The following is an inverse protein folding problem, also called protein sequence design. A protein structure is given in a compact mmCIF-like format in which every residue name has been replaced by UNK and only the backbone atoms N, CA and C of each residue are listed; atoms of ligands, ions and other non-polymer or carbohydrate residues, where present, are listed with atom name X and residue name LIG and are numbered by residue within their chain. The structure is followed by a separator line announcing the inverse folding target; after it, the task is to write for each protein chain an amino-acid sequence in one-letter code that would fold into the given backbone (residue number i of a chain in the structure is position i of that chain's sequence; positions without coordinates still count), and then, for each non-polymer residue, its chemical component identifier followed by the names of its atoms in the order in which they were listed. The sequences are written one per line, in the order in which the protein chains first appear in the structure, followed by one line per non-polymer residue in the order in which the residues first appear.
data_IF_575223203578
#
_entry.id   IF_575223203578
#
_cell.length_a   1.000
_cell.length_b   1.000
_cell.length_c   1.000
_cell.angle_alpha   90.00
_cell.angle_beta   90.00
_cell.angle_gamma   90.00
#
_symmetry.space_group_name_H-M   'P 1'
#
loop_
_entity.id
_entity.type
_entity.pdbx_description
1 polymer ?
#
# COMPACT_ATOMS: atom_id res chain seq x y z
N UNK A 1 -9.15 39.83 13.16
CA UNK A 1 -8.87 39.20 12.45
C UNK A 1 -7.47 38.70 12.67
N UNK A 2 -6.79 38.42 13.85
CA UNK A 2 -6.23 37.39 13.87
C UNK A 2 -6.43 35.69 14.06
N UNK A 3 -7.46 36.18 14.99
CA UNK A 3 -8.30 34.72 15.49
C UNK A 3 -8.91 34.29 14.43
N UNK A 4 -9.12 34.66 12.56
CA UNK A 4 -9.51 34.08 11.74
C UNK A 4 -8.86 33.29 11.51
N UNK A 5 -7.63 34.14 11.26
CA UNK A 5 -6.08 33.43 10.73
C UNK A 5 -5.37 31.73 11.35
N UNK A 6 -5.80 31.86 12.86
CA UNK A 6 -5.63 30.69 13.81
C UNK A 6 -6.56 29.36 13.17
N UNK A 7 -7.98 29.54 12.89
CA UNK A 7 -8.68 28.54 12.53
C UNK A 7 -8.18 28.03 10.64
N UNK A 8 -8.03 28.78 10.33
CA UNK A 8 -7.50 28.42 8.83
C UNK A 8 -5.97 26.97 9.21
N UNK A 9 -5.17 27.69 9.74
CA UNK A 9 -3.58 26.94 9.97
C UNK A 9 -4.11 25.64 10.42
N UNK A 10 -4.91 25.50 11.62
CA UNK A 10 -5.53 24.44 12.36
C UNK A 10 -6.52 23.08 11.40
N UNK A 11 -7.07 23.64 10.19
CA UNK A 11 -8.07 22.74 9.60
C UNK A 11 -6.97 22.59 8.32
N UNK A 12 -5.56 22.61 8.45
CA UNK A 12 -4.75 22.54 6.79
C UNK A 12 -3.99 20.98 7.48
N UNK A 13 -3.74 21.11 8.50
CA UNK A 13 -2.92 19.93 9.20
C UNK A 13 -3.72 18.35 9.37
N UNK A 14 -5.42 18.39 9.25
CA UNK A 14 -6.35 17.48 9.81
C UNK A 14 -6.43 16.23 8.42
N UNK A 15 -6.05 16.81 7.60
CA UNK A 15 -6.20 16.27 6.15
C UNK A 15 -5.89 15.02 5.56
N UNK A 16 -4.27 14.61 6.06
CA UNK A 16 -3.44 13.39 5.57
C UNK A 16 -3.59 12.00 6.16
N UNK A 17 -4.30 12.31 7.46
CA UNK A 17 -4.57 11.16 8.50
C UNK A 17 -6.34 10.75 8.74
N UNK A 18 -6.56 11.28 7.86
CA UNK A 18 -8.15 10.58 8.03
C UNK A 18 -8.41 9.43 7.55
N UNK A 19 -8.78 8.66 8.17
CA UNK A 19 -9.32 6.71 8.52
C UNK A 19 -10.76 6.98 7.36
N UNK A 20 -11.23 8.17 6.67
CA UNK A 20 -12.29 8.15 5.71
C UNK A 20 -13.53 7.43 6.67
N UNK A 21 -13.71 6.84 7.71
CA UNK A 21 -14.92 6.42 8.08
C UNK A 21 -15.66 7.05 8.80
N UNK A 22 -16.97 6.14 8.66
CA UNK A 22 -18.52 7.30 9.29
C UNK A 22 -17.68 7.42 10.42
N UNK A 23 -19.00 8.27 11.11
CA UNK A 23 -18.97 9.28 12.66
C UNK A 23 -19.19 7.42 13.42
N UNK A 24 -18.43 7.65 14.29
CA UNK A 24 -18.85 6.31 15.51
C UNK A 24 -17.90 5.17 14.96
N UNK A 25 -17.46 5.11 13.70
CA UNK A 25 -17.14 3.76 13.58
C UNK A 25 -15.17 4.08 13.61
N UNK A 26 -14.33 3.50 14.41
CA UNK A 26 -13.09 3.58 15.04
C UNK A 26 -12.14 2.44 14.86
N UNK A 27 -12.42 1.79 13.90
CA UNK A 27 -11.81 0.20 13.85
C UNK A 27 -11.86 -0.11 12.40
N UNK A 28 -10.91 -0.38 11.94
CA UNK A 28 -10.72 -1.12 10.52
C UNK A 28 -10.03 -2.98 11.06
N UNK A 29 -10.65 -3.97 10.41
CA UNK A 29 -10.27 -5.12 10.39
C UNK A 29 -9.09 -5.88 9.26
N UNK A 30 -8.44 -6.98 9.50
CA UNK A 30 -8.00 -7.22 8.30
C UNK A 30 -8.18 -8.81 8.30
N UNK A 31 -9.39 -8.88 7.09
CA UNK A 31 -9.51 -10.31 6.60
C UNK A 31 -8.66 -10.39 5.70
N UNK A 32 -7.62 -11.15 6.45
CA UNK A 32 -6.49 -11.64 6.22
C UNK A 32 -6.16 -13.23 4.71
N UNK A 33 -6.02 -12.55 3.65
CA UNK A 33 -6.51 -13.74 2.46
C UNK A 33 -7.95 -14.65 1.99
N UNK A 34 -8.88 -13.37 2.74
CA UNK A 34 -10.28 -13.93 2.45
C UNK A 34 -10.51 -13.45 0.93
N UNK A 35 -11.85 -14.26 0.55
CA UNK A 35 -12.50 -14.15 -1.08
C UNK A 35 -13.02 -12.99 -1.37
N UNK A 36 -13.10 -11.75 -2.10
CA UNK A 36 -13.87 -11.15 -2.15
C UNK A 36 -15.28 -11.00 -2.22
N UNK A 37 -15.56 -11.53 -2.62
CA UNK A 37 -17.14 -12.12 -2.21
C UNK A 37 -17.47 -12.55 -0.89
N UNK A 38 -16.69 -13.01 0.45
CA UNK A 38 -16.86 -13.68 1.86
C UNK A 38 -17.02 -11.82 2.30
N UNK A 39 -15.75 -11.30 2.02
CA UNK A 39 -15.58 -9.80 2.35
C UNK A 39 -17.22 -8.64 2.08
N UNK A 40 -17.22 -8.94 0.98
CA UNK A 40 -19.03 -8.78 0.35
C UNK A 40 -19.96 -8.86 1.38
N UNK A 41 -20.28 -10.48 2.20
CA UNK A 41 -21.23 -10.60 2.64
C UNK A 41 -20.82 -10.11 4.14
N UNK A 42 -19.59 -10.53 4.54
CA UNK A 42 -19.23 -10.11 6.09
C UNK A 42 -19.47 -8.18 6.18
N UNK A 43 -19.18 -7.56 5.47
CA UNK A 43 -19.84 -5.97 5.23
C UNK A 43 -21.05 -5.30 5.85
N UNK A 44 -21.78 -6.86 4.83
CA UNK A 44 -23.48 -6.37 5.21
C UNK A 44 -23.98 -7.00 6.39
N UNK A 45 -23.57 -8.49 6.40
CA UNK A 45 -23.75 -9.34 7.61
C UNK A 45 -23.61 -9.06 9.21
N UNK A 46 -22.23 -8.56 9.29
CA UNK A 46 -21.77 -8.06 10.45
C UNK A 46 -21.00 -7.03 10.88
N UNK A 47 -19.87 -6.27 10.03
CA UNK A 47 -19.34 -5.39 10.19
C UNK A 47 -20.12 -4.08 10.39
N UNK A 48 -21.06 -4.19 9.34
CA UNK A 48 -21.95 -2.70 9.43
C UNK A 48 -23.05 -2.75 10.69
N UNK A 49 -23.76 -3.82 11.22
CA UNK A 49 -24.51 -3.78 12.05
C UNK A 49 -23.59 -3.64 13.57
N UNK A 50 -22.33 -3.75 13.49
CA UNK A 50 -21.27 -3.88 14.75
C UNK A 50 -20.14 -2.84 14.89
N UNK A 51 -20.25 -1.92 13.43
CA UNK A 51 -19.68 -0.64 14.05
C UNK A 51 -18.76 -0.67 13.29
N UNK A 52 -18.23 -1.71 12.76
CA UNK A 52 -16.47 -1.85 12.19
C UNK A 52 -16.80 -0.56 11.02
N UNK A 53 -15.76 0.42 10.61
CA UNK A 53 -15.55 1.13 10.18
C UNK A 53 -14.68 0.98 8.39
N UNK A 54 -13.69 -0.39 8.57
CA UNK A 54 -13.82 -0.33 7.09
C UNK A 54 -12.68 -2.41 7.41
N UNK A 55 -12.32 -2.42 6.01
CA UNK A 55 -11.26 -3.74 6.09
C UNK A 55 -10.15 -3.54 4.91
N UNK A 56 -9.19 -3.66 5.80
CA UNK A 56 -8.28 -4.16 5.04
C UNK A 56 -7.90 -5.60 4.41
N UNK A 57 -7.88 -5.44 2.93
CA UNK A 57 -7.90 -6.39 2.35
C UNK A 57 -6.18 -6.86 1.51
N UNK A 58 -6.07 -8.27 1.83
CA UNK A 58 -4.75 -8.64 1.27
C UNK A 58 -4.57 -8.32 -0.26
N UNK A 59 -3.43 -8.06 -0.85
CA UNK A 59 -2.78 -7.46 -2.18
C UNK A 59 -3.63 -8.03 -3.38
N UNK A 60 -4.77 -7.25 -3.76
CA UNK A 60 -5.46 -7.74 -4.57
C UNK A 60 -5.26 -7.43 -6.38
N UNK A 61 -3.89 -7.08 -6.85
CA UNK A 61 -3.51 -7.45 -7.78
C UNK A 61 -2.42 -8.47 -8.21
N UNK A 62 -2.35 -8.92 -9.41
CA UNK A 62 -1.86 -10.64 -9.86
C UNK A 62 -0.60 -10.55 -9.26
N UNK A 63 -0.12 -11.89 -8.88
CA UNK A 63 0.80 -12.36 -8.05
C UNK A 63 0.98 -13.35 -8.63
N UNK A 64 2.52 -13.68 -8.51
CA UNK A 64 3.38 -15.21 -8.50
C UNK A 64 2.31 -16.20 -7.68
N UNK A 65 2.24 -17.29 -9.00
CA UNK A 65 2.19 -18.60 -8.09
C UNK A 65 3.13 -19.51 -8.19
N UNK A 66 3.19 -19.74 -6.64
CA UNK A 66 4.30 -20.76 -5.55
C UNK A 66 3.38 -21.99 -5.62
N UNK A 67 4.25 -22.99 -6.27
CA UNK A 67 4.22 -24.03 -6.13
C UNK A 67 4.78 -25.45 -4.82
N UNK A 68 5.87 -24.72 -4.73
CA UNK A 68 7.02 -24.77 -3.84
C UNK A 68 6.93 -24.08 -2.83
N UNK A 69 6.77 -23.92 -1.64
CA UNK A 69 5.59 -24.57 -0.98
C UNK A 69 4.62 -24.31 -1.14
N UNK A 70 3.50 -25.05 -1.69
CA UNK A 70 2.14 -25.02 -2.12
C UNK A 70 1.41 -24.04 -1.68
N UNK A 71 1.27 -22.62 -2.85
CA UNK A 71 0.15 -21.47 -2.51
C UNK A 71 0.59 -20.86 -1.37
N UNK A 72 2.08 -20.66 -0.61
CA UNK A 72 2.19 -19.70 0.90
C UNK A 72 1.69 -18.74 0.43
N UNK A 73 0.67 -18.03 1.50
CA UNK A 73 0.48 -16.48 2.09
C UNK A 73 1.49 -15.71 0.88
N UNK A 74 2.35 -15.71 1.29
CA UNK A 74 3.72 -14.35 1.13
C UNK A 74 3.91 -14.50 -0.57
N UNK A 75 3.26 -15.78 -1.39
CA UNK A 75 3.14 -15.30 -2.82
C UNK A 75 2.04 -14.03 -3.24
N UNK A 76 1.53 -13.89 -2.50
CA UNK A 76 0.82 -12.35 -2.93
C UNK A 76 1.54 -10.96 -2.86
N UNK A 77 2.75 -10.98 -1.81
CA UNK A 77 3.69 -9.76 -2.15
C UNK A 77 4.74 -10.31 -3.32
N UNK A 78 4.78 -10.93 -3.85
CA UNK A 78 5.25 -10.83 -5.38
C UNK A 78 4.62 -10.45 -6.36
N UNK A 79 4.50 -9.26 -6.66
CA UNK A 79 3.44 -8.54 -7.97
C UNK A 79 4.20 -9.27 -9.31
N UNK A 80 3.33 -9.29 -9.96
CA UNK A 80 3.34 -9.69 -11.63
C UNK A 80 2.95 -8.71 -12.46
N UNK A 81 1.79 -8.15 -11.96
CA UNK A 81 1.59 -7.12 -12.83
C UNK A 81 0.43 -6.18 -11.33
N UNK A 82 -0.55 -5.20 -12.34
CA UNK A 82 -1.71 -4.49 -11.59
C UNK A 82 -2.78 -5.18 -11.59
N UNK A 83 -3.26 -6.01 -12.64
CA UNK A 83 -4.53 -6.80 -12.86
C UNK A 83 -4.97 -7.02 -11.48
N UNK A 84 -6.19 -6.74 -11.38
CA UNK A 84 -7.08 -7.02 -10.31
C UNK A 84 -7.80 -8.58 -10.24
N UNK A 85 -6.32 -9.41 -10.33
CA UNK A 85 -6.85 -10.93 -10.42
C UNK A 85 -5.66 -11.64 -9.79
N UNK A 86 -6.91 -12.50 -8.50
CA UNK A 86 -5.80 -12.92 -7.64
C UNK A 86 -7.02 -14.53 -6.98
N UNK A 87 -5.73 -15.12 -5.94
CA UNK A 87 -6.66 -16.02 -4.94
C UNK A 87 -8.11 -15.77 -4.72
N UNK A 88 -8.38 -14.20 -4.36
CA UNK A 88 -9.14 -13.64 -3.75
C UNK A 88 -10.73 -14.01 -4.92
N UNK A 89 -10.41 -13.44 -6.08
CA UNK A 89 -11.03 -13.03 -6.80
C UNK A 89 -10.60 -12.60 -8.01
N UNK A 90 -11.53 -12.22 -9.66
CA UNK A 90 -11.36 -11.04 -10.42
C UNK A 90 -11.69 -9.91 -9.99
N UNK A 91 -11.60 -9.11 -11.11
CA UNK A 91 -12.31 -7.60 -10.82
C UNK A 91 -13.12 -7.35 -10.41
N UNK A 92 -14.43 -8.05 -11.02
CA UNK A 92 -16.16 -7.94 -11.19
C UNK A 92 -16.07 -8.16 -9.64
N UNK A 93 -15.66 -9.15 -9.05
CA UNK A 93 -15.89 -9.78 -7.65
C UNK A 93 -15.35 -8.19 -6.55
N UNK A 94 -13.95 -7.87 -6.88
CA UNK A 94 -13.59 -7.15 -6.34
C UNK A 94 -14.29 -5.61 -6.39
N UNK A 95 -14.85 -4.98 -7.51
CA UNK A 95 -15.72 -4.03 -7.65
C UNK A 95 -17.05 -4.25 -6.78
N UNK A 96 -17.71 -5.12 -7.73
CA UNK A 96 -19.10 -6.24 -6.19
C UNK A 96 -18.72 -5.86 -4.42
N UNK A 97 -17.69 -6.24 -4.56
CA UNK A 97 -17.54 -6.57 -2.58
C UNK A 97 -17.06 -4.55 -2.33
N UNK A 98 -16.14 -4.21 -2.68
CA UNK A 98 -16.13 -2.66 -2.56
C UNK A 98 -17.46 -1.43 -2.70
N UNK A 99 -18.67 -2.09 -3.39
CA UNK A 99 -19.44 -1.34 -3.98
C UNK A 99 -20.49 -1.96 -2.80
N UNK A 100 -20.80 -2.85 -2.20
CA UNK A 100 -21.52 -3.19 -1.30
C UNK A 100 -21.21 -2.77 0.28
N UNK A 101 -20.00 -3.15 0.23
CA UNK A 101 -19.02 -2.64 1.57
C UNK A 101 -19.39 -1.19 1.60
N UNK A 102 -19.41 -0.26 0.58
CA UNK A 102 -19.17 1.66 0.65
C UNK A 102 -20.57 1.76 0.76
N UNK A 103 -21.64 0.46 0.71
CA UNK A 103 -23.38 0.84 0.70
C UNK A 103 -23.85 0.58 1.59
N UNK A 104 -23.25 0.05 2.93
CA UNK A 104 -23.02 -0.09 4.02
C UNK A 104 -22.48 1.19 5.01
N UNK A 105 -21.47 1.43 4.60
CA UNK A 105 -20.41 2.16 5.33
C UNK A 105 -19.77 2.01 5.57
N UNK A 106 -18.99 0.39 5.46
CA UNK A 106 -17.92 -0.48 5.55
C UNK A 106 -16.97 0.30 4.46
N UNK A 107 -15.79 0.91 4.44
CA UNK A 107 -14.79 1.29 3.30
C UNK A 107 -13.43 -0.17 3.07
N UNK A 108 -13.04 -0.33 2.32
CA UNK A 108 -12.03 -1.13 2.16
C UNK A 108 -10.55 0.25 1.77
N UNK A 109 -9.54 -0.68 2.64
CA UNK A 109 -7.99 -0.48 2.85
C UNK A 109 -7.28 -1.37 1.86
N UNK A 110 -6.84 -0.99 0.74
CA UNK A 110 -5.90 -1.79 -0.20
C UNK A 110 -4.51 -2.16 0.46
N UNK A 111 -4.05 -3.24 0.31
CA UNK A 111 -2.74 -3.72 0.72
C UNK A 111 -1.69 -3.62 -0.70
N UNK A 112 -1.26 -2.36 -0.92
CA UNK A 112 -0.11 -2.21 -1.73
C UNK A 112 1.10 -2.10 -2.06
N UNK A 113 1.51 -3.08 -2.81
CA UNK A 113 2.48 -3.70 -2.77
C UNK A 113 3.50 -3.02 -4.01
N UNK A 114 4.29 -2.26 -3.83
CA UNK A 114 4.32 -1.34 -4.61
C UNK A 114 5.75 -0.91 -4.90
N UNK A 115 6.77 -1.19 -3.60
CA UNK A 115 7.96 -1.56 -3.53
C UNK A 115 8.79 -2.19 -4.51
N UNK A 116 8.45 -3.55 -5.04
CA UNK A 116 9.05 -4.48 -5.40
C UNK A 116 7.93 -5.42 -6.43
N UNK A 117 8.65 -6.12 -7.36
CA UNK A 117 7.77 -7.24 -8.39
C UNK A 117 8.29 -8.76 -7.38
N UNK A 118 8.19 -9.83 -8.38
CA UNK A 118 8.30 -11.13 -7.78
C UNK A 118 9.69 -11.25 -7.40
N UNK A 119 10.28 -12.16 -6.46
CA UNK A 119 11.30 -12.56 -6.24
C UNK A 119 12.34 -12.53 -7.79
N UNK A 120 13.65 -12.43 -7.82
CA UNK A 120 14.87 -12.52 -8.79
C UNK A 120 14.65 -13.85 -9.25
N UNK A 121 14.75 -14.99 -8.37
CA UNK A 121 14.40 -16.30 -8.86
C UNK A 121 13.28 -16.55 -8.74
N UNK A 122 12.64 -16.30 -9.71
CA UNK A 122 10.72 -16.15 -9.84
C UNK A 122 10.71 -17.11 -11.33
N UNK A 123 11.74 -17.20 -11.97
CA UNK A 123 11.75 -17.71 -13.20
C UNK A 123 11.05 -16.91 -14.18
N UNK A 124 11.05 -17.80 -15.60
CA UNK A 124 10.08 -17.06 -16.51
C UNK A 124 8.76 -18.04 -16.88
N UNK A 125 7.60 -17.26 -16.94
CA UNK A 125 6.17 -18.11 -17.50
C UNK A 125 5.17 -17.27 -17.33
N UNK A 126 3.93 -18.13 -16.93
CA UNK A 126 2.91 -17.68 -17.26
C UNK A 126 2.18 -18.28 -15.67
N UNK A 127 3.00 -18.77 -14.63
CA UNK A 127 2.50 -18.73 -13.43
C UNK A 127 2.50 -17.58 -12.28
N UNK A 128 1.69 -16.96 -12.48
CA UNK A 128 0.56 -16.18 -11.81
C UNK A 128 -0.75 -16.15 -11.98
N UNK A 129 -1.21 -15.49 -11.03
CA UNK A 129 -2.62 -15.79 -10.66
C UNK A 129 -3.89 -15.45 -11.84
N UNK A 130 -3.42 -14.60 -12.26
CA UNK A 130 -4.15 -14.03 -14.29
C UNK A 130 -3.52 -14.80 -15.44
N UNK A 131 -2.30 -15.93 -15.00
CA UNK A 131 -1.73 -16.17 -16.27
C UNK A 131 -0.86 -14.80 -17.25
N UNK A 132 -0.70 -13.94 -16.67
CA UNK A 132 0.30 -12.71 -16.98
C UNK A 132 1.49 -13.30 -17.24
N UNK A 133 2.32 -13.23 -18.75
CA UNK A 133 3.71 -13.84 -19.06
C UNK A 133 4.74 -12.75 -17.65
N UNK A 134 6.15 -13.39 -17.68
CA UNK A 134 6.72 -12.44 -16.98
C UNK A 134 8.24 -13.23 -17.04
N UNK A 135 9.26 -11.93 -17.39
CA UNK A 135 10.92 -13.09 -16.70
C UNK A 135 11.49 -12.21 -15.39
N UNK A 136 11.53 -12.79 -14.03
CA UNK A 136 11.93 -12.28 -13.61
C UNK A 136 13.95 -12.13 -13.62
N UNK A 137 14.22 -13.17 -14.40
CA UNK A 137 15.85 -13.20 -14.83
C UNK A 137 16.30 -11.66 -15.51
N UNK A 138 15.14 -11.54 -16.27
CA UNK A 138 15.46 -10.49 -17.49
C UNK A 138 14.36 -9.03 -17.10
N UNK A 139 14.01 -9.08 -15.84
CA UNK A 139 13.05 -8.06 -15.01
C UNK A 139 12.13 -7.40 -16.23
N UNK A 140 11.35 -8.50 -16.85
CA UNK A 140 10.65 -8.26 -17.99
C UNK A 140 9.21 -8.73 -17.32
N UNK A 141 8.50 -7.59 -17.49
CA UNK A 141 6.96 -7.39 -16.96
C UNK A 141 6.16 -7.05 -17.83
N UNK A 142 6.12 -7.17 -18.92
CA UNK A 142 5.03 -6.63 -19.94
C UNK A 142 3.60 -6.30 -19.39
N UNK A 143 3.02 -7.23 -18.71
CA UNK A 143 1.66 -6.74 -18.23
C UNK A 143 1.86 -5.38 -17.72
N UNK A 144 2.37 -4.79 -17.19
CA UNK A 144 2.34 -3.51 -16.50
C UNK A 144 2.77 -2.70 -17.55
N UNK A 145 3.76 -2.14 -18.21
CA UNK A 145 5.12 -3.00 -19.11
C UNK A 145 6.26 -2.56 -18.11
N UNK A 146 6.60 -3.04 -17.24
CA UNK A 146 8.14 -2.95 -16.75
C UNK A 146 9.91 -3.78 -17.44
N UNK A 147 10.19 -3.11 -17.47
CA UNK A 147 11.75 -3.64 -18.29
C UNK A 147 13.08 -3.39 -17.09
N UNK A 148 14.24 -4.05 -17.46
CA UNK A 148 15.06 -3.66 -16.75
C UNK A 148 15.90 -2.49 -16.00
N UNK A 149 15.02 -1.59 -16.92
CA UNK A 149 15.41 -0.16 -17.11
C UNK A 149 14.66 0.35 -15.65
N UNK A 150 13.67 -0.25 -15.30
CA UNK A 150 13.01 0.28 -13.96
C UNK A 150 12.85 -0.36 -12.92
N UNK A 151 14.34 -0.91 -12.34
CA UNK A 151 14.72 -1.66 -11.08
C UNK A 151 15.76 -0.99 -10.34
N UNK A 152 16.27 -1.07 -9.69
CA UNK A 152 17.44 -0.66 -8.74
C UNK A 152 18.60 -1.15 -8.78
N UNK A 153 18.75 -2.22 -9.91
CA UNK A 153 20.20 -3.33 -9.86
C UNK A 153 21.16 -1.97 -10.14
N UNK A 154 21.55 -1.24 -10.52
CA UNK A 154 22.25 -0.15 -10.82
C UNK A 154 22.96 1.04 -9.85
N UNK A 155 21.69 1.02 -9.24
CA UNK A 155 21.63 2.06 -8.16
C UNK A 155 22.31 1.01 -6.47
N UNK A 156 21.71 -0.43 -6.56
CA UNK A 156 22.39 -1.10 -5.24
C UNK A 156 23.75 -1.16 -5.22
N UNK A 157 24.50 -0.56 -3.71
CA UNK A 157 25.67 -0.58 -3.92
C UNK A 157 26.36 -2.18 -3.24
N UNK A 158 25.61 -3.37 -2.99
CA UNK A 158 26.04 -4.44 -2.29
C UNK A 158 26.20 -4.73 -3.54
N UNK A 159 26.82 -6.13 -3.28
CA UNK A 159 27.79 -7.51 -4.62
C UNK A 159 26.74 -8.11 -4.52
N UNK A 160 25.69 -8.75 -4.00
CA UNK A 160 24.30 -9.41 -4.57
C UNK A 160 23.38 -9.00 -4.63
N UNK A 161 23.71 -7.28 -4.92
CA UNK A 161 21.72 -6.56 -4.65
C UNK A 161 21.32 -6.90 -3.91
N UNK A 162 21.23 -7.28 -2.49
CA UNK A 162 20.14 -7.71 -1.93
C UNK A 162 20.68 -6.70 -0.49
N UNK A 163 19.72 -6.36 1.12
CA UNK A 163 20.01 -5.91 1.84
C UNK A 163 20.71 -6.45 2.81
N UNK A 164 21.67 -6.40 3.04
CA UNK A 164 22.82 -6.98 4.16
C UNK A 164 22.91 -6.56 5.23
N UNK A 165 22.54 -4.95 5.41
CA UNK A 165 22.58 -4.32 6.56
C UNK A 165 21.69 -2.82 6.71
N UNK A 166 21.18 -3.28 8.14
CA UNK A 166 19.95 -2.55 8.15
C UNK A 166 20.13 -1.24 8.49
N UNK A 167 21.40 -0.97 8.96
CA UNK A 167 22.00 0.20 9.00
C UNK A 167 22.20 1.50 8.32
N UNK A 168 22.32 0.46 7.04
CA UNK A 168 23.22 1.57 5.98
C UNK A 168 21.97 1.84 5.28
N UNK A 169 21.38 3.41 5.29
CA UNK A 169 20.08 3.30 4.95
C UNK A 169 19.90 3.17 3.35
N UNK A 170 20.84 3.72 2.15
CA UNK A 170 20.84 3.61 0.83
C UNK A 170 20.41 2.12 0.45
N UNK A 171 21.38 0.77 1.09
CA UNK A 171 21.03 -0.20 0.58
C UNK A 171 19.60 -0.73 1.20
N UNK A 172 19.36 -0.48 2.34
CA UNK A 172 17.39 -0.31 2.75
C UNK A 172 16.33 -0.48 2.20
N UNK A 173 16.63 1.26 1.08
CA UNK A 173 16.31 1.41 0.09
C UNK A 173 16.08 1.14 -1.56
N UNK A 174 17.06 0.93 -1.51
CA UNK A 174 18.28 0.76 -3.24
C UNK A 174 18.41 -0.56 -3.54
N UNK A 175 18.42 -1.55 -2.17
CA UNK A 175 18.57 -2.90 -2.77
C UNK A 175 17.38 -3.95 -2.47
N UNK A 176 17.63 -4.93 -3.29
CA UNK A 176 16.25 -6.26 -2.90
C UNK A 176 16.13 -6.47 -1.67
N UNK A 177 15.29 -6.45 -1.09
CA UNK A 177 14.57 -7.03 0.01
C UNK A 177 14.16 -8.62 0.17
N UNK A 178 15.28 -8.95 0.70
CA UNK A 178 15.12 -11.10 0.24
C UNK A 178 14.97 -11.64 -1.14
N UNK A 179 15.67 -10.71 -1.97
CA UNK A 179 15.96 -11.23 -3.68
C UNK A 179 14.53 -10.80 -4.17
N UNK A 180 13.75 -9.71 -3.52
CA UNK A 180 12.54 -9.10 -4.37
C UNK A 180 12.93 -8.24 -5.34
N UNK A 181 12.75 -8.35 -6.62
CA UNK A 181 12.95 -7.11 -7.53
C UNK A 181 12.43 -5.64 -7.18
N UNK A 182 13.54 -4.73 -6.81
CA UNK A 182 13.28 -4.03 -6.44
C UNK A 182 13.25 -2.46 -7.55
N UNK A 183 11.92 -1.90 -7.52
CA UNK A 183 11.46 -0.85 -8.60
C UNK A 183 11.92 0.23 -8.02
N UNK A 184 12.83 0.84 -9.07
CA UNK A 184 13.10 2.26 -9.59
C UNK A 184 12.44 3.79 -9.13
N UNK A 185 12.05 3.80 -8.01
CA UNK A 185 10.92 4.64 -7.72
C UNK A 185 10.94 6.06 -7.55
N UNK A 186 12.50 6.13 -8.03
CA UNK A 186 13.19 7.97 -8.40
C UNK A 186 12.37 8.22 -9.89
N UNK A 187 12.21 7.42 -10.84
CA UNK A 187 11.56 7.62 -12.29
C UNK A 187 10.52 7.90 -12.26
N UNK A 188 9.93 8.74 -12.84
CA UNK A 188 8.90 9.26 -12.85
C UNK A 188 7.84 8.64 -13.77
N UNK A 189 8.55 7.76 -14.75
CA UNK A 189 8.06 6.55 -15.46
C UNK A 189 6.98 5.43 -14.43
N UNK A 190 8.13 4.95 -13.53
CA UNK A 190 7.62 3.80 -12.43
C UNK A 190 6.60 4.53 -11.27
N UNK A 191 7.03 5.93 -10.95
CA UNK A 191 6.11 6.17 -10.41
C UNK A 191 4.49 6.68 -10.54
N UNK A 192 4.33 6.81 -12.15
CA UNK A 192 3.12 6.80 -12.88
C UNK A 192 2.46 5.60 -12.97
N UNK A 193 3.03 4.78 -13.09
CA UNK A 193 2.69 3.35 -12.97
C UNK A 193 2.23 2.65 -11.71
N UNK A 194 2.65 2.85 -10.84
CA UNK A 194 2.39 2.59 -9.58
C UNK A 194 0.78 3.83 -9.39
N UNK A 195 0.98 5.12 -9.37
CA UNK A 195 -0.15 6.00 -9.33
C UNK A 195 -1.23 5.70 -10.18
N UNK A 196 -0.73 5.37 -11.63
CA UNK A 196 -2.14 4.47 -12.51
C UNK A 196 -3.58 3.50 -11.99
N UNK A 197 -1.91 2.21 -11.47
CA UNK A 197 -3.04 1.19 -10.43
C UNK A 197 -3.75 1.68 -9.44
N UNK A 198 -3.27 3.04 -8.64
CA UNK A 198 -4.00 3.35 -7.36
C UNK A 198 -4.89 4.18 -7.80
N UNK A 199 -4.84 5.22 -8.44
CA UNK A 199 -5.76 5.39 -9.35
C UNK A 199 -7.16 4.67 -9.77
N UNK A 200 -7.03 3.71 -10.26
CA UNK A 200 -7.48 2.63 -10.67
C UNK A 200 -8.88 2.28 -9.32
N UNK A 201 -7.69 1.57 -8.17
CA UNK A 201 -8.56 2.08 -7.22
C UNK A 201 -9.55 2.79 -6.52
N UNK A 202 -8.97 3.63 -6.42
CA UNK A 202 -9.37 4.87 -5.95
C UNK A 202 -11.08 5.05 -6.90
N UNK A 203 -10.68 5.15 -8.03
CA UNK A 203 -11.82 5.21 -9.02
C UNK A 203 -12.92 4.31 -8.88
N UNK A 204 -12.63 2.75 -8.57
CA UNK A 204 -13.58 1.56 -8.07
C UNK A 204 -14.11 2.26 -6.53
N UNK A 205 -13.17 2.83 -5.73
CA UNK A 205 -13.96 2.95 -4.75
C UNK A 205 -13.40 2.69 -3.47
N UNK A 206 -12.13 2.46 -3.37
CA UNK A 206 -11.23 1.95 -1.58
C UNK A 206 -11.38 3.24 -1.53
N UNK A 207 -11.11 3.59 0.12
CA UNK A 207 -11.18 4.76 1.00
C UNK A 207 -9.79 4.91 1.26
N UNK A 208 -8.73 3.58 0.77
CA UNK A 208 -7.14 3.86 1.54
C UNK A 208 -6.13 3.03 1.13
N UNK A 209 -4.75 2.86 1.43
CA UNK A 209 -4.02 1.96 1.52
C UNK A 209 -3.05 1.61 2.41
N UNK A 210 -3.00 0.79 2.64
CA UNK A 210 -1.33 -0.04 3.33
C UNK A 210 -0.61 0.21 2.50
N UNK A 211 0.26 1.02 2.78
CA UNK A 211 1.86 1.26 1.78
C UNK A 211 2.78 -0.33 2.43
N UNK A 212 2.50 -1.15 1.72
CA UNK A 212 3.67 -2.31 2.13
C UNK A 212 5.09 -2.24 1.94
N UNK A 213 5.93 -2.13 2.81
CA UNK A 213 7.51 -2.30 2.87
C UNK A 213 7.70 -0.83 2.53
N UNK A 214 6.98 -0.05 3.21
CA UNK A 214 7.25 1.60 3.24
C UNK A 214 8.91 2.29 4.01
N UNK A 215 9.68 1.05 4.69
CA UNK A 215 10.86 1.18 5.27
C UNK A 215 11.72 1.29 3.91
N UNK A 216 11.43 0.43 2.95
CA UNK A 216 12.18 0.07 1.72
C UNK A 216 11.90 1.04 0.61
N UNK A 217 11.26 2.19 1.20
CA UNK A 217 10.94 2.98 -0.04
C UNK A 217 11.65 4.41 0.64
N UNK A 218 12.17 5.48 -0.18
CA UNK A 218 11.85 6.72 0.13
C UNK A 218 11.36 7.50 0.55
N UNK A 219 10.80 7.97 1.49
CA UNK A 219 9.62 8.93 1.80
C UNK A 219 9.69 9.98 0.69
N UNK A 220 10.57 10.80 0.23
CA UNK A 220 10.58 11.73 -1.49
C UNK A 220 9.72 10.58 -2.27
N UNK A 221 10.19 9.71 -2.61
CA UNK A 221 9.50 8.78 -3.70
C UNK A 221 7.75 8.13 -3.12
N UNK A 222 7.74 7.50 -2.24
CA UNK A 222 6.20 7.79 -1.44
C UNK A 222 5.67 9.19 -1.89
N UNK A 223 5.91 10.37 -1.37
CA UNK A 223 4.94 11.41 -1.54
C UNK A 223 4.88 11.71 -3.16
N UNK A 224 5.86 11.29 -4.28
CA UNK A 224 5.93 11.98 -5.27
C UNK A 224 4.80 11.05 -5.78
N UNK A 225 4.80 9.67 -5.84
CA UNK A 225 3.33 8.99 -6.46
C UNK A 225 2.03 9.23 -5.85
N UNK A 226 2.41 9.36 -3.84
CA UNK A 226 0.64 10.03 -3.42
C UNK A 226 0.39 11.35 -3.99
N UNK A 227 1.57 11.88 -4.67
CA UNK A 227 1.15 13.28 -5.08
C UNK A 227 0.28 13.28 -6.16
N UNK A 228 0.37 12.43 -6.93
CA UNK A 228 -0.66 11.77 -8.13
C UNK A 228 -2.01 10.98 -8.03
N UNK A 229 -2.22 11.01 -6.93
CA UNK A 229 -3.25 10.43 -6.89
C UNK A 229 -4.98 11.28 -6.53
N UNK A 230 -5.90 11.15 -7.36
CA UNK A 230 -6.84 11.17 -6.71
C UNK A 230 -7.57 11.64 -5.93
N UNK A 231 -8.40 12.20 -5.38
CA UNK A 231 -9.34 12.23 -4.34
C UNK A 231 -10.09 11.21 -4.51
N UNK A 232 -10.84 10.74 -3.29
CA UNK A 232 -11.63 9.93 -3.34
C UNK A 232 -13.20 9.74 -4.50
N UNK A 233 -13.60 8.37 -4.40
CA UNK A 233 -14.62 8.45 -5.16
C UNK A 233 -15.63 9.25 -4.91
N UNK A 234 -16.16 10.62 -5.56
CA UNK A 234 -17.53 11.08 -5.17
C UNK A 234 -18.88 10.40 -5.15
N UNK A 235 -19.11 9.49 -5.04
CA UNK A 235 -20.34 8.31 -5.14
C UNK A 235 -20.55 8.34 -3.59
N UNK A 236 -19.43 7.78 -2.67
CA UNK A 236 -19.50 7.41 -1.76
C UNK A 236 -18.21 8.44 -0.49
N UNK A 237 -17.90 9.50 -1.18
CA UNK A 237 -17.11 10.41 -0.50
C UNK A 237 -17.10 11.77 -0.94
N UNK A 238 -17.24 12.60 -0.02
CA UNK A 238 -17.31 14.13 -0.27
C UNK A 238 -16.19 14.59 -1.06
N UNK A 239 -16.92 15.73 -2.32
CA UNK A 239 -15.71 16.48 -2.79
C UNK A 239 -14.34 16.46 -2.28
N UNK A 240 -13.34 16.31 -2.73
CA UNK A 240 -11.98 16.81 -2.28
C UNK A 240 -11.55 15.67 -0.87
N UNK A 241 -12.03 14.80 -0.60
CA UNK A 241 -11.62 14.05 0.19
C UNK A 241 -10.37 12.73 -0.38
N UNK A 242 -9.22 13.13 0.21
CA UNK A 242 -7.65 12.41 -0.29
C UNK A 242 -8.02 10.47 0.64
N UNK A 243 -7.31 9.62 0.24
CA UNK A 243 -6.88 8.61 0.58
C UNK A 243 -6.49 8.29 1.86
N UNK A 244 -7.08 7.37 2.38
CA UNK A 244 -6.20 7.31 3.81
C UNK A 244 -4.94 6.76 3.35
N UNK A 245 -3.42 6.82 4.09
CA UNK A 245 -2.55 6.64 3.53
C UNK A 245 -1.69 6.04 5.20
N UNK A 246 -1.71 4.73 5.43
CA UNK A 246 -0.76 4.34 6.27
C UNK A 246 0.63 3.13 5.82
N UNK A 247 1.82 3.65 6.69
CA UNK A 247 2.68 3.02 6.04
C UNK A 247 3.55 2.08 6.82
N UNK A 248 3.41 0.56 6.10
CA UNK A 248 4.43 -0.39 6.84
C UNK A 248 5.90 0.13 7.22
N UNK A 249 6.50 0.65 8.60
CA UNK A 249 7.47 1.30 8.37
C UNK A 249 7.95 0.21 9.51
N UNK A 250 8.85 -0.86 9.87
CA UNK A 250 8.97 -1.69 11.22
C UNK A 250 10.74 -1.01 11.38
N UNK A 251 10.42 -0.43 12.33
CA UNK A 251 11.47 0.36 13.69
C UNK A 251 11.50 -0.43 15.18
N UNK A 252 12.28 -1.29 14.95
CA UNK A 252 12.70 -1.78 16.73
C UNK A 252 13.30 -0.75 17.77
N UNK A 253 13.75 0.26 17.14
CA UNK A 253 14.05 1.56 17.72
C UNK A 253 13.51 2.34 17.71
N UNK A 254 11.99 2.58 19.35
CA UNK A 254 11.56 3.12 20.15
C UNK A 254 11.55 4.75 20.12
N UNK A 255 12.83 5.58 19.62
CA UNK A 255 13.39 6.38 19.06
C UNK A 255 13.14 6.57 17.88
N UNK A 256 13.13 5.39 16.70
CA UNK A 256 13.52 5.55 15.38
C UNK A 256 11.94 5.83 14.27
N UNK A 257 10.89 5.38 15.77
CA UNK A 257 9.66 5.19 15.26
C UNK A 257 8.85 6.45 15.67
N UNK A 258 8.77 7.07 16.64
CA UNK A 258 8.81 8.22 17.21
C UNK A 258 9.52 9.31 15.98
N UNK A 259 11.24 9.07 15.48
CA UNK A 259 11.48 10.07 14.34
C UNK A 259 10.87 9.72 13.01
N UNK A 260 10.12 8.78 12.86
CA UNK A 260 9.25 8.65 11.66
C UNK A 260 8.23 9.46 11.59
N UNK A 261 7.51 9.37 12.44
CA UNK A 261 5.86 9.97 13.03
C UNK A 261 6.77 11.52 12.98
N UNK A 262 7.65 11.83 13.22
CA UNK A 262 8.39 13.56 13.52
C UNK A 262 9.05 13.88 12.66
N UNK A 263 9.71 13.06 11.94
CA UNK A 263 10.42 13.73 10.60
C UNK A 263 9.50 14.57 9.83
N UNK A 264 7.99 13.37 9.58
CA UNK A 264 7.27 14.15 8.89
C UNK A 264 6.87 15.36 9.50
N UNK A 265 6.78 15.68 10.92
CA UNK A 265 6.24 16.37 11.12
C UNK A 265 7.46 18.02 11.94
N UNK A 266 8.70 17.58 11.33
CA UNK A 266 10.20 18.32 11.49
C UNK A 266 10.27 19.70 10.56
N UNK A 267 9.37 19.78 9.90
CA UNK A 267 9.77 20.73 8.68
C UNK A 267 8.61 21.69 9.13
N UNK A 268 7.76 21.61 9.96
CA UNK A 268 6.76 22.53 10.67
C UNK A 268 6.66 22.31 11.86
N UNK A 269 7.31 22.81 12.34
CA UNK A 269 7.59 24.38 13.59
C UNK A 269 7.34 23.33 14.97
N UNK A 270 8.37 23.20 16.36
CA UNK A 270 8.52 22.91 17.60
C UNK A 270 7.29 23.97 18.05
N UNK A 271 5.80 23.18 18.89
CA UNK A 271 5.69 22.93 19.91
C UNK A 271 4.53 22.32 20.31
N UNK A 272 5.10 21.52 21.76
CA UNK A 272 4.50 20.98 23.20
C UNK A 272 3.24 20.83 22.60
N UNK A 273 2.10 19.50 22.64
CA UNK A 273 1.31 19.27 23.64
C UNK A 273 0.33 17.97 23.15
N UNK A 274 0.26 16.98 24.31
CA UNK A 274 -0.75 16.14 24.16
C UNK A 274 -1.99 15.65 23.15
N UNK A 275 -1.90 14.83 22.69
CA UNK A 275 -3.31 13.87 22.61
C UNK A 275 -2.69 12.65 21.99
N UNK A 276 -3.35 11.57 21.99
CA UNK A 276 -3.46 10.10 22.03
C UNK A 276 -3.48 10.02 19.96
N UNK A 277 -1.92 9.14 19.91
CA UNK A 277 -2.08 8.75 18.22
C UNK A 277 -1.71 7.36 19.01
N UNK A 278 -2.92 6.47 18.08
CA UNK A 278 -3.32 5.27 18.52
C UNK A 278 -1.94 4.34 17.26
N UNK A 279 -1.26 3.92 17.94
CA UNK A 279 -0.14 2.91 17.36
C UNK A 279 -0.60 1.60 16.67
N UNK A 280 -0.95 1.09 15.42
CA UNK A 280 -1.00 -0.53 15.07
C UNK A 280 -0.04 -0.94 14.54
N UNK A 281 1.39 -0.97 15.56
CA UNK A 281 2.35 -1.79 15.72
C UNK A 281 1.50 -3.48 15.56
N UNK A 282 1.96 -4.11 14.60
CA UNK A 282 1.48 -5.49 13.66
C UNK A 282 2.98 -5.65 13.65
N UNK A 283 3.81 -6.40 14.90
CA UNK A 283 4.66 -7.27 14.55
C UNK A 283 4.40 -8.57 13.95
N UNK A 284 5.16 -9.12 12.98
CA UNK A 284 4.95 -10.12 12.63
C UNK A 284 6.46 -10.78 12.55
N UNK A 285 6.68 -11.65 13.81
CA UNK A 285 7.63 -12.65 14.16
C UNK A 285 7.77 -13.15 13.21
N UNK A 286 9.22 -13.78 12.32
CA UNK A 286 9.53 -15.03 11.48
C UNK A 286 8.76 -16.44 12.10
#
# INVERSE_FOLDING_TARGET
MQVLLLLVAVGLCGAQYNSNTQAGRTSIVHLFEWRWADIALECERYLAPNGFGGVQVSPPNENIVITNPFRPWWERYQPISYKLCTRSGNEDEFRDMVTRCNNVGVYIYVDAVVNHMCGSAGGSGTHSTCGSYFDAGNENFPAVPYSGWDFNDGKCHTSNGEIQNYGDIYQVRDCRLSGLLDLAQEKDYVRSKVAEYMNYLIDIGVAGFRIDAAKHMWPGDIKAFLDKLNTLNTRWFPSGTKPFIYQEVISMNFLSASLCACVFSTFLLLRSGSDAMGLFLHTRKG
#
